data_IF_046295112331
#
_entry.id   IF_046295112331
#
_cell.length_a   1.000
_cell.length_b   1.000
_cell.length_c   1.000
_cell.angle_alpha   90.00
_cell.angle_beta   90.00
_cell.angle_gamma   90.00
#
_symmetry.space_group_name_H-M   'P 1'
#
loop_
_entity.id
_entity.type
_entity.pdbx_description
1 polymer ?
#
# COMPACT_ATOMS: atom_id res chain seq x y z
N UNK A 1 -5.23 18.43 -2.32
CA UNK A 1 -5.44 16.61 -2.16
C UNK A 1 -4.59 16.10 -1.30
N UNK A 2 -5.06 15.82 -0.33
CA UNK A 2 -4.27 15.21 0.88
C UNK A 2 -3.46 13.87 0.30
N UNK A 3 -2.00 14.17 -0.06
CA UNK A 3 -0.88 12.79 -0.54
C UNK A 3 -0.93 12.18 0.63
N UNK A 4 -1.97 10.72 0.33
CA UNK A 4 -2.15 9.47 0.88
C UNK A 4 -2.04 9.66 2.49
N UNK A 5 -2.42 8.56 3.22
CA UNK A 5 -2.56 8.55 4.80
C UNK A 5 -1.78 7.02 5.57
N UNK A 6 -0.77 7.03 5.00
CA UNK A 6 0.23 5.82 5.89
C UNK A 6 -0.25 5.56 7.55
N UNK A 7 -0.64 4.26 7.68
CA UNK A 7 -0.69 4.40 9.25
C UNK A 7 0.77 3.41 9.34
N UNK A 8 1.60 3.05 8.47
CA UNK A 8 2.40 1.83 8.50
C UNK A 8 4.16 2.62 7.97
N UNK A 9 4.87 1.99 8.54
CA UNK A 9 6.55 2.88 7.90
C UNK A 9 6.78 1.64 6.67
N UNK A 10 6.36 0.31 6.93
CA UNK A 10 6.79 -0.37 5.84
C UNK A 10 5.59 -1.23 5.70
N UNK A 11 5.59 -2.34 4.13
CA UNK A 11 4.83 -3.39 3.97
C UNK A 11 4.65 -4.62 5.39
N UNK A 12 5.67 -4.50 6.00
CA UNK A 12 6.42 -5.35 7.19
C UNK A 12 5.82 -5.52 8.20
N UNK A 13 5.09 -4.11 8.48
CA UNK A 13 4.68 -3.32 9.59
C UNK A 13 2.73 -3.86 9.51
N UNK A 14 2.58 -3.94 8.85
CA UNK A 14 1.00 -4.23 8.21
C UNK A 14 0.58 -5.67 8.81
N UNK A 15 -0.49 -5.73 9.72
CA UNK A 15 -0.87 -6.57 10.23
C UNK A 15 -1.55 -7.53 9.60
N UNK A 16 -0.81 -9.08 9.89
CA UNK A 16 -1.41 -9.99 8.85
C UNK A 16 -3.12 -10.11 8.00
N UNK A 17 -3.55 -9.97 9.85
CA UNK A 17 -5.02 -10.39 9.28
C UNK A 17 -5.45 -9.13 8.66
N UNK A 18 -5.09 -8.02 8.78
CA UNK A 18 -5.89 -6.57 7.71
C UNK A 18 -5.43 -7.10 6.20
N UNK A 19 -4.10 -8.09 6.08
CA UNK A 19 -3.85 -8.30 4.54
C UNK A 19 -4.52 -9.31 3.98
N UNK A 20 -4.91 -10.33 4.98
CA UNK A 20 -5.99 -11.09 4.52
C UNK A 20 -7.29 -10.91 4.36
N UNK A 21 -7.78 -9.99 5.47
CA UNK A 21 -8.78 -9.51 5.34
C UNK A 21 -8.74 -8.62 3.93
N UNK A 22 -8.01 -7.39 4.04
CA UNK A 22 -8.37 -7.18 2.21
C UNK A 22 -8.14 -8.37 0.94
N UNK A 23 -7.61 -9.46 1.37
CA UNK A 23 -7.07 -10.44 0.19
C UNK A 23 -8.84 -10.83 0.07
N UNK A 24 -9.13 -11.59 1.36
CA UNK A 24 -10.53 -12.12 0.94
C UNK A 24 -11.30 -11.16 0.34
N UNK A 25 -11.74 -10.05 1.35
CA UNK A 25 -12.36 -9.01 0.52
C UNK A 25 -12.43 -8.32 -1.12
N UNK A 26 -11.09 -8.41 -1.66
CA UNK A 26 -10.71 -8.85 -3.41
C UNK A 26 -11.24 -9.89 -4.21
N UNK A 27 -10.95 -10.99 -3.25
CA UNK A 27 -11.00 -12.56 -3.92
C UNK A 27 -13.04 -12.24 -4.16
N UNK A 28 -13.80 -11.98 -3.26
CA UNK A 28 -14.86 -11.96 -3.21
C UNK A 28 -15.48 -10.88 -4.19
N UNK A 29 -15.00 -9.85 -4.18
CA UNK A 29 -15.42 -8.69 -5.16
C UNK A 29 -15.23 -8.85 -6.30
N UNK A 30 -13.84 -9.73 -6.87
CA UNK A 30 -13.85 -10.21 -8.33
C UNK A 30 -14.41 -11.20 -8.48
N UNK A 31 -14.47 -12.34 -8.21
CA UNK A 31 -15.91 -13.24 -8.15
C UNK A 31 -17.41 -12.72 -8.28
N UNK A 32 -17.78 -12.21 -7.96
CA UNK A 32 -19.01 -11.44 -7.77
C UNK A 32 -19.00 -10.97 -8.84
N UNK A 33 -18.02 -10.32 -9.13
CA UNK A 33 -17.94 -9.14 -10.63
C UNK A 33 -17.41 -9.99 -11.89
N UNK A 34 -17.28 -11.64 -12.15
CA UNK A 34 -17.37 -12.67 -12.89
C UNK A 34 -16.29 -12.73 -13.86
N UNK A 35 -14.97 -12.53 -12.94
CA UNK A 35 -13.64 -12.34 -13.10
C UNK A 35 -12.97 -13.62 -13.54
N UNK A 36 -12.20 -14.08 -14.55
CA UNK A 36 -11.74 -15.39 -14.93
C UNK A 36 -10.93 -16.07 -13.51
N UNK A 37 -11.18 -17.24 -12.94
CA UNK A 37 -10.02 -17.64 -11.96
C UNK A 37 -9.20 -17.74 -12.06
N UNK A 38 -8.80 -18.13 -13.34
CA UNK A 38 -7.00 -17.89 -13.71
C UNK A 38 -6.32 -16.46 -13.63
N UNK A 39 -7.25 -15.37 -13.97
CA UNK A 39 -6.78 -13.52 -13.53
C UNK A 39 -7.08 -13.65 -12.20
N UNK A 40 -7.96 -14.14 -11.28
CA UNK A 40 -8.16 -13.65 -9.87
C UNK A 40 -6.42 -13.36 -9.06
N UNK A 41 -5.36 -14.60 -8.67
CA UNK A 41 -4.65 -14.28 -8.20
C UNK A 41 -4.10 -12.87 -8.59
N UNK A 42 -3.54 -12.87 -9.70
CA UNK A 42 -3.39 -11.47 -10.01
C UNK A 42 -4.00 -9.98 -10.02
N UNK A 43 -5.24 -10.26 -9.95
CA UNK A 43 -5.96 -9.04 -9.71
C UNK A 43 -5.91 -8.89 -8.35
N UNK A 44 -5.73 -10.04 -7.18
CA UNK A 44 -5.25 -10.15 -6.19
C UNK A 44 -4.41 -9.24 -5.82
N UNK A 45 -3.09 -9.45 -6.68
CA UNK A 45 -2.05 -9.18 -6.36
C UNK A 45 -1.56 -7.35 -6.39
N UNK A 46 -2.68 -6.87 -7.15
CA UNK A 46 -2.14 -6.06 -8.11
C UNK A 46 -3.05 -4.78 -6.75
N UNK A 47 -4.32 -5.50 -6.46
CA UNK A 47 -5.25 -4.64 -5.51
C UNK A 47 -4.62 -4.69 -3.60
N UNK A 48 -3.93 -5.74 -3.08
CA UNK A 48 -2.64 -5.79 -2.25
C UNK A 48 -2.01 -4.62 -2.45
N UNK A 49 -1.05 -4.98 -3.37
CA UNK A 49 -0.15 -3.83 -3.88
C UNK A 49 -0.98 -2.12 -3.77
N UNK A 50 -1.85 -1.97 -4.21
CA UNK A 50 -2.64 -0.74 -4.28
C UNK A 50 -2.88 -0.47 -2.58
N UNK A 51 -3.44 -1.69 -2.00
CA UNK A 51 -3.23 -1.43 -0.62
C UNK A 51 -2.40 -0.96 0.33
N UNK A 52 -1.07 -1.72 0.29
CA UNK A 52 -0.15 -1.38 0.77
C UNK A 52 0.40 0.17 0.61
N UNK A 53 0.39 0.84 -0.89
CA UNK A 53 0.53 2.25 -0.91
C UNK A 53 -0.24 3.08 -0.50
N UNK A 54 -1.46 2.94 -0.06
CA UNK A 54 -2.40 3.62 0.99
C UNK A 54 -1.94 3.61 2.19
N UNK A 55 -1.23 2.69 2.55
CA UNK A 55 -1.15 2.55 3.79
C UNK A 55 0.36 2.38 4.69
N UNK A 56 0.74 1.88 3.63
CA UNK A 56 2.67 2.07 4.03
C UNK A 56 3.29 2.93 3.69
N UNK A 57 3.64 3.60 4.49
CA UNK A 57 4.48 5.26 4.07
C UNK A 57 5.71 4.47 2.64
N UNK A 58 6.39 3.42 2.64
CA UNK A 58 7.84 3.24 2.08
C UNK A 58 7.37 2.67 0.43
N UNK A 59 5.95 2.27 0.42
CA UNK A 59 5.41 1.86 -0.37
C UNK A 59 4.44 3.29 -1.45
N UNK A 60 4.36 4.46 -0.90
CA UNK A 60 3.84 5.36 -1.57
C UNK A 60 5.02 6.01 -2.87
N UNK A 61 4.15 6.35 -3.55
CA UNK A 61 4.59 7.52 -4.89
C UNK A 61 5.20 8.59 -4.33
N UNK A 62 7.00 8.84 -4.31
CA UNK A 62 7.73 10.13 -3.99
C UNK A 62 6.62 11.27 -4.44
N UNK A 63 6.56 12.57 -3.53
CA UNK A 63 5.41 12.98 -3.97
C UNK A 63 5.88 14.02 -4.74
N UNK A 64 7.66 14.37 -5.06
CA UNK A 64 7.89 14.91 -5.58
C UNK A 64 8.36 14.82 -7.35
N UNK A 65 8.38 13.10 -7.51
CA UNK A 65 8.59 12.56 -8.64
C UNK A 65 7.83 11.16 -8.38
N UNK A 66 6.56 10.98 -8.90
CA UNK A 66 6.03 10.04 -8.79
C UNK A 66 6.03 8.62 -9.89
N UNK A 67 7.42 8.60 -10.46
CA UNK A 67 7.94 7.54 -10.94
C UNK A 67 8.65 6.43 -10.02
N UNK A 68 8.83 7.21 -8.88
CA UNK A 68 9.71 6.54 -7.87
C UNK A 68 9.00 6.59 -6.44
N UNK A 69 8.98 5.49 -6.29
CA UNK A 69 8.65 5.24 -4.41
C UNK A 69 9.64 6.19 -4.07
N UNK A 70 8.87 6.30 -2.29
CA UNK A 70 9.96 7.22 -0.96
C UNK A 70 11.00 5.85 -1.30
N UNK A 71 11.08 4.22 -1.14
CA UNK A 71 11.99 3.15 -0.92
C UNK A 71 12.65 3.52 -1.70
N UNK A 72 12.42 3.58 -2.94
CA UNK A 72 13.64 3.86 -4.03
C UNK A 72 14.80 4.87 -3.60
N UNK A 73 13.62 6.15 -3.48
CA UNK A 73 14.48 7.77 -3.01
C UNK A 73 15.56 7.33 -2.25
N UNK A 74 14.88 6.94 -0.70
CA UNK A 74 15.84 6.23 0.25
C UNK A 74 17.01 5.44 -0.22
N UNK A 75 17.11 4.20 -0.68
CA UNK A 75 17.89 3.85 -1.17
C UNK A 75 19.06 4.29 -2.27
N UNK A 76 18.48 4.64 -3.07
CA UNK A 76 18.90 6.10 -4.00
C UNK A 76 20.18 6.72 -2.73
N UNK A 77 19.49 7.16 -1.94
CA UNK A 77 20.22 7.87 -1.17
C UNK A 77 21.27 7.38 -0.03
N UNK A 78 21.03 5.85 -0.34
CA UNK A 78 21.48 5.43 1.05
C UNK A 78 21.04 5.90 2.57
N UNK A 79 19.60 5.94 2.46
CA UNK A 79 19.10 6.10 3.44
C UNK A 79 18.45 4.95 3.96
N UNK A 80 17.78 5.41 5.35
CA UNK A 80 16.23 4.58 5.94
C UNK A 80 15.95 5.52 6.79
N UNK A 81 14.24 5.33 7.19
CA UNK A 81 13.62 5.71 8.20
C UNK A 81 13.16 4.59 9.06
N UNK A 82 13.77 5.36 10.16
CA UNK A 82 13.27 4.52 11.65
C UNK A 82 11.90 4.82 12.07
N UNK A 83 10.93 5.76 11.57
CA UNK A 83 9.68 6.26 12.23
C UNK A 83 9.03 7.58 11.57
N UNK A 84 7.62 7.71 11.87
CA UNK A 84 7.05 8.95 11.02
C UNK A 84 6.24 9.10 12.38
N UNK A 85 5.19 10.63 12.21
CA UNK A 85 4.38 10.51 13.05
C UNK A 85 3.25 12.11 12.16
N UNK A 86 2.35 11.44 11.98
CA UNK A 86 1.27 13.00 11.38
C UNK A 86 0.15 13.17 12.15
N UNK A 87 0.08 13.98 11.91
CA UNK A 87 -1.25 14.85 13.22
C UNK A 87 -1.78 15.42 12.22
N UNK A 88 -3.39 15.41 12.43
CA UNK A 88 -4.40 16.72 11.52
C UNK A 88 -4.94 16.95 12.72
N UNK A 89 -5.12 18.21 12.57
CA UNK A 89 -6.35 18.96 13.60
C UNK A 89 -7.37 18.82 12.86
N UNK A 90 -8.59 18.41 14.20
CA UNK A 90 -9.97 18.83 13.75
C UNK A 90 -10.69 16.96 13.14
N UNK A 91 -9.70 16.44 12.86
CA UNK A 91 -10.09 14.48 12.11
C UNK A 91 -11.02 14.03 13.70
#
# INVERSE_FOLDING_TARGET
>A
MSFADPQYLSRDDVPADAVERERALVEEISRSEGKPDAALPKIVEGRLGAFFKQVALLEQDYARDNKLSIQQVLDQAGLSVNGFARFRVGA
#
